data_IF_731260268953
#
_entry.id   IF_731260268953
#
_cell.length_a   1.000
_cell.length_b   1.000
_cell.length_c   1.000
_cell.angle_alpha   90.00
_cell.angle_beta   90.00
_cell.angle_gamma   90.00
#
_symmetry.space_group_name_H-M   'P 1'
#
loop_
_entity.id
_entity.type
_entity.pdbx_description
1 polymer ?
#
# COMPACT_ATOMS: atom_id res chain seq x y z
N UNK A 1 18.27 -33.59 9.35
CA UNK A 1 17.82 -32.82 9.18
C UNK A 1 16.84 -32.23 7.86
N UNK A 2 15.55 -32.41 8.19
CA UNK A 2 14.96 -32.92 7.07
C UNK A 2 14.55 -31.07 6.88
N UNK A 3 15.28 -30.58 5.41
CA UNK A 3 14.87 -29.06 4.95
C UNK A 3 12.94 -28.66 4.60
N UNK A 4 12.48 -28.33 5.78
CA UNK A 4 11.18 -28.02 5.55
C UNK A 4 10.52 -27.39 4.10
N UNK A 5 9.56 -28.30 3.66
CA UNK A 5 9.54 -28.24 2.60
C UNK A 5 8.93 -26.60 2.35
N UNK A 6 9.66 -25.53 1.64
CA UNK A 6 9.31 -23.94 1.59
C UNK A 6 8.30 -23.64 1.09
N UNK A 7 6.63 -23.17 1.22
CA UNK A 7 5.57 -22.66 1.14
C UNK A 7 6.21 -21.97 -0.42
N UNK A 8 5.97 -22.76 -1.96
CA UNK A 8 5.94 -21.72 -2.68
C UNK A 8 6.27 -20.04 -2.48
N UNK A 9 7.58 -20.12 -2.44
CA UNK A 9 7.95 -18.60 -2.18
C UNK A 9 7.52 -17.59 -3.74
N UNK A 10 7.07 -18.78 -4.48
CA UNK A 10 6.91 -17.71 -6.28
C UNK A 10 5.30 -17.04 -5.85
N UNK A 11 5.44 -15.81 -6.05
CA UNK A 11 4.03 -14.76 -6.37
C UNK A 11 3.38 -15.82 -7.43
N UNK A 12 1.85 -15.64 -7.27
CA UNK A 12 0.98 -16.08 -7.96
C UNK A 12 0.88 -15.35 -9.52
N UNK A 13 0.67 -16.46 -10.67
CA UNK A 13 0.77 -15.63 -12.01
C UNK A 13 -0.24 -14.27 -12.03
N UNK A 14 0.38 -12.90 -12.31
CA UNK A 14 -0.61 -12.11 -12.06
C UNK A 14 -1.60 -12.28 -13.37
N UNK A 15 -3.17 -11.66 -13.00
CA UNK A 15 -4.00 -12.32 -14.42
C UNK A 15 -4.44 -10.86 -15.07
N UNK A 16 -4.30 -11.47 -16.41
CA UNK A 16 -4.56 -9.90 -17.20
C UNK A 16 -4.98 -8.66 -16.93
N UNK A 17 -4.78 -7.48 -17.48
CA UNK A 17 -5.84 -6.39 -17.18
C UNK A 17 -7.08 -6.44 -17.73
N UNK A 18 -8.18 -6.06 -17.03
CA UNK A 18 -9.68 -6.32 -16.44
C UNK A 18 -9.89 -5.05 -17.76
N UNK A 19 -10.48 -5.42 -19.15
CA UNK A 19 -11.26 -4.46 -19.84
C UNK A 19 -12.28 -3.73 -19.15
N UNK A 20 -12.40 -2.26 -19.18
CA UNK A 20 -13.66 -1.25 -18.21
C UNK A 20 -13.04 -0.84 -17.34
N UNK A 21 -11.56 -1.82 -16.54
CA UNK A 21 -11.52 -1.24 -14.82
C UNK A 21 -10.68 0.19 -14.50
N UNK A 22 -11.03 1.00 -14.13
CA UNK A 22 -10.53 2.19 -13.70
C UNK A 22 -8.96 2.27 -13.68
N UNK A 23 -8.22 1.26 -13.83
CA UNK A 23 -6.98 1.21 -13.76
C UNK A 23 -6.28 1.10 -15.33
N UNK A 24 -7.48 0.77 -16.48
CA UNK A 24 -6.88 1.05 -17.79
C UNK A 24 -7.54 2.12 -18.05
N UNK A 25 -8.41 3.12 -17.68
CA UNK A 25 -8.70 4.60 -17.93
C UNK A 25 -7.54 5.61 -18.35
N UNK A 26 -7.36 6.07 -19.55
CA UNK A 26 -6.11 7.11 -19.78
C UNK A 26 -5.78 7.78 -18.74
N UNK A 27 -6.78 8.61 -18.09
CA UNK A 27 -6.11 9.27 -17.12
C UNK A 27 -5.42 8.81 -15.90
N UNK A 28 -5.77 7.08 -15.54
CA UNK A 28 -5.13 6.53 -14.46
C UNK A 28 -3.68 6.38 -15.04
N UNK A 29 -3.43 5.93 -16.62
CA UNK A 29 -2.33 5.68 -17.10
C UNK A 29 -0.87 7.06 -17.07
N UNK A 30 -1.96 8.33 -17.43
CA UNK A 30 -1.65 9.44 -17.49
C UNK A 30 -0.80 9.52 -15.98
N UNK A 31 -1.39 9.49 -15.27
CA UNK A 31 -1.04 9.35 -13.82
C UNK A 31 0.06 8.72 -13.47
N UNK A 32 -0.03 7.57 -13.64
CA UNK A 32 0.67 6.57 -13.22
C UNK A 32 2.62 7.11 -13.87
N UNK A 33 2.48 7.55 -14.98
CA UNK A 33 3.10 8.16 -15.89
C UNK A 33 3.85 9.66 -15.39
N UNK A 34 3.37 10.63 -14.62
CA UNK A 34 3.50 11.30 -13.86
C UNK A 34 4.26 10.79 -13.00
N UNK A 35 3.74 10.11 -11.98
CA UNK A 35 4.44 9.41 -10.70
C UNK A 35 5.96 8.83 -11.24
N UNK A 36 5.92 8.28 -11.87
CA UNK A 36 7.12 7.78 -12.80
C UNK A 36 8.16 8.90 -13.14
N UNK A 37 7.91 9.84 -13.53
CA UNK A 37 8.57 10.96 -13.84
C UNK A 37 9.44 11.18 -12.34
N UNK A 38 8.95 11.42 -11.16
CA UNK A 38 9.33 11.86 -9.92
C UNK A 38 10.24 10.62 -9.73
N UNK A 39 9.49 9.76 -9.11
CA UNK A 39 9.72 8.40 -8.62
C UNK A 39 11.42 7.64 -9.10
N UNK A 40 11.58 7.47 -10.46
CA UNK A 40 12.65 6.65 -11.34
C UNK A 40 13.68 7.63 -11.60
N UNK A 41 13.99 9.03 -11.21
CA UNK A 41 14.90 9.96 -10.61
C UNK A 41 16.26 8.92 -9.76
N UNK A 42 17.32 9.74 -9.79
CA UNK A 42 17.77 9.11 -9.05
C UNK A 42 17.95 10.18 -7.39
N UNK A 43 18.41 9.79 -6.41
CA UNK A 43 18.16 10.97 -4.56
C UNK A 43 18.81 12.07 -5.14
N UNK A 44 17.63 12.96 -4.99
CA UNK A 44 18.45 14.36 -5.56
C UNK A 44 19.47 14.88 -4.36
N UNK A 45 19.98 15.88 -4.88
CA UNK A 45 21.08 16.33 -3.75
C UNK A 45 20.26 17.23 -2.91
N UNK A 46 19.06 17.99 -3.61
CA UNK A 46 18.69 19.29 -2.92
C UNK A 46 16.94 18.52 -2.31
N UNK A 47 17.53 18.79 -0.59
CA UNK A 47 16.49 18.30 0.13
C UNK A 47 15.23 18.83 -0.16
N UNK A 48 14.61 19.83 -0.64
CA UNK A 48 13.37 20.27 -1.15
C UNK A 48 12.58 19.32 -2.03
N UNK A 49 13.76 18.62 -2.57
CA UNK A 49 13.12 17.30 -4.05
C UNK A 49 12.36 16.01 -3.15
N UNK A 50 12.57 16.04 -2.53
CA UNK A 50 12.72 14.75 -1.87
C UNK A 50 11.64 14.38 -0.84
N UNK A 51 10.34 15.04 -0.97
CA UNK A 51 9.36 14.81 -1.04
C UNK A 51 8.38 14.14 -2.07
N UNK A 52 8.91 14.64 -3.49
CA UNK A 52 8.17 14.57 -4.30
C UNK A 52 8.36 13.39 -4.84
N UNK A 53 9.66 13.29 -4.64
CA UNK A 53 10.28 11.60 -4.94
C UNK A 53 9.59 10.46 -4.27
N UNK A 54 9.34 10.77 -2.85
CA UNK A 54 9.18 9.82 -1.88
C UNK A 54 7.74 9.86 -1.96
N UNK A 55 7.08 10.76 -1.51
CA UNK A 55 5.50 10.39 -2.13
C UNK A 55 5.31 9.61 -3.36
N UNK A 56 5.97 10.31 -4.66
CA UNK A 56 5.28 9.46 -6.04
C UNK A 56 5.84 7.72 -5.95
N UNK A 57 6.59 7.58 -5.27
CA UNK A 57 7.28 6.14 -4.94
C UNK A 57 5.83 5.14 -4.09
N UNK A 58 5.69 6.28 -3.09
CA UNK A 58 4.51 5.14 -2.11
C UNK A 58 3.39 5.51 -3.03
N UNK A 59 2.92 6.28 -3.48
CA UNK A 59 1.38 6.47 -4.18
C UNK A 59 1.81 5.52 -5.31
N UNK A 60 2.47 5.04 -6.28
CA UNK A 60 2.84 4.17 -7.02
C UNK A 60 3.18 2.70 -6.94
N UNK A 61 3.71 2.66 -5.03
CA UNK A 61 3.21 1.03 -4.54
C UNK A 61 1.63 1.35 -3.98
N UNK A 62 1.02 1.87 -3.80
CA UNK A 62 -0.44 1.88 -3.32
C UNK A 62 -1.22 1.32 -4.82
N UNK A 63 -0.98 2.21 -6.00
CA UNK A 63 -1.32 1.79 -7.19
C UNK A 63 -1.16 0.63 -7.15
N UNK A 64 -0.11 -0.01 -7.48
CA UNK A 64 0.15 -1.64 -7.83
C UNK A 64 -0.42 -2.84 -6.76
N UNK A 65 -0.49 -1.93 -5.42
CA UNK A 65 -1.01 -2.86 -4.56
C UNK A 65 -2.85 -2.80 -4.76
N UNK A 66 -3.44 -1.81 -5.31
CA UNK A 66 -4.92 -1.89 -5.37
C UNK A 66 -4.93 -2.64 -6.36
N UNK A 67 -4.49 -2.40 -7.88
CA UNK A 67 -4.09 -3.09 -8.82
C UNK A 67 -4.35 -4.47 -8.85
N UNK A 68 -3.82 -5.00 -7.87
CA UNK A 68 -3.19 -6.31 -7.68
C UNK A 68 -4.41 -6.85 -7.10
N UNK A 69 -5.13 -6.16 -5.92
CA UNK A 69 -6.58 -6.65 -5.45
C UNK A 69 -7.34 -7.27 -7.02
N UNK A 70 -7.49 -5.77 -7.46
CA UNK A 70 -8.52 -5.70 -8.17
C UNK A 70 -8.22 -7.21 -9.32
N UNK A 71 -7.19 -7.67 -10.00
CA UNK A 71 -6.92 -8.07 -10.94
C UNK A 71 -7.28 -9.69 -9.96
N UNK A 72 -6.61 -9.40 -9.26
CA UNK A 72 -6.84 -10.97 -8.22
C UNK A 72 -7.81 -11.60 -7.71
N UNK A 73 -8.88 -10.49 -7.70
CA UNK A 73 -10.25 -10.50 -6.98
C UNK A 73 -10.69 -11.97 -7.52
N UNK A 74 -11.00 -12.09 -8.78
CA UNK A 74 -11.51 -13.45 -9.35
C UNK A 74 -10.54 -14.57 -9.30
N UNK A 75 -9.64 -14.86 -9.38
CA UNK A 75 -8.22 -15.54 -9.59
C UNK A 75 -8.36 -16.45 -8.28
N UNK A 76 -8.70 -15.57 -6.89
CA UNK A 76 -9.01 -16.00 -5.53
C UNK A 76 -9.77 -17.33 -5.22
N UNK A 77 -10.75 -17.13 -5.84
CA UNK A 77 -12.31 -18.02 -5.85
C UNK A 77 -11.45 -18.96 -6.43
N UNK A 78 -11.40 -18.99 -7.82
CA UNK A 78 -11.17 -19.88 -9.25
C UNK A 78 -9.88 -21.27 -8.17
N UNK A 79 -8.73 -20.35 -7.50
CA UNK A 79 -7.94 -21.13 -7.11
C UNK A 79 -8.00 -21.50 -5.73
N UNK A 80 -8.88 -21.55 -4.83
CA UNK A 80 -9.74 -21.77 -3.31
C UNK A 80 -8.43 -21.10 -2.71
N UNK A 81 -8.41 -20.10 -2.68
CA UNK A 81 -7.59 -19.19 -2.18
C UNK A 81 -7.65 -17.72 -1.31
N UNK A 82 -8.71 -17.80 -1.35
CA UNK A 82 -9.96 -16.44 -0.66
C UNK A 82 -9.59 -16.11 0.38
N UNK A 83 -8.71 -16.92 1.58
CA UNK A 83 -8.32 -16.34 2.87
C UNK A 83 -7.16 -15.28 2.97
N UNK A 84 -6.37 -16.21 1.71
CA UNK A 84 -5.23 -15.17 1.80
C UNK A 84 -5.03 -14.14 0.95
N UNK A 85 -6.04 -13.98 -0.47
CA UNK A 85 -6.18 -13.02 -0.54
C UNK A 85 -6.89 -11.59 0.08
N UNK A 86 -7.84 -12.21 0.55
CA UNK A 86 -8.47 -11.37 1.45
C UNK A 86 -7.27 -10.56 3.05
N UNK A 87 -6.63 -11.66 3.30
CA UNK A 87 -5.49 -10.66 3.89
C UNK A 87 -4.38 -9.60 3.50
N UNK A 88 -4.53 -10.15 2.18
CA UNK A 88 -3.84 -9.24 1.09
C UNK A 88 -4.23 -8.05 0.73
N UNK A 89 -5.42 -8.07 0.17
CA UNK A 89 -6.15 -7.19 -0.22
C UNK A 89 -6.63 -5.80 1.45
N UNK A 90 -6.58 -6.79 2.66
CA UNK A 90 -6.80 -5.56 3.87
C UNK A 90 -5.05 -5.19 3.89
N UNK A 91 -4.37 -5.75 4.09
CA UNK A 91 -3.08 -5.59 4.09
C UNK A 91 -2.81 -3.90 2.83
N UNK A 92 -3.41 -4.35 1.65
CA UNK A 92 -3.08 -3.19 0.78
C UNK A 92 -4.05 -2.12 0.82
N UNK A 93 -5.42 -2.02 1.52
CA UNK A 93 -6.57 -1.41 1.79
C UNK A 93 -6.30 -0.42 2.75
N UNK A 94 -5.94 -1.32 3.68
CA UNK A 94 -4.95 -0.11 4.95
C UNK A 94 -3.82 0.19 5.17
N UNK A 95 -2.79 -0.02 3.88
CA UNK A 95 -1.95 0.87 3.97
C UNK A 95 -2.07 2.39 3.24
N UNK A 96 -3.19 2.27 2.59
CA UNK A 96 -3.96 3.82 2.29
C UNK A 96 -4.28 4.48 2.92
N UNK A 97 -5.35 3.38 3.81
CA UNK A 97 -5.82 4.28 4.79
C UNK A 97 -4.58 4.85 6.15
N UNK A 98 -3.59 3.44 6.51
CA UNK A 98 -2.40 4.66 7.53
C UNK A 98 -1.56 5.55 6.92
N UNK A 99 -1.28 5.65 5.57
CA UNK A 99 -0.60 7.14 4.80
C UNK A 99 -1.60 8.27 4.67
N UNK A 100 -2.66 8.51 4.04
CA UNK A 100 -3.27 8.99 4.57
C UNK A 100 -3.71 9.80 5.77
N UNK A 101 -4.04 8.76 6.51
CA UNK A 101 -3.90 9.53 8.59
C UNK A 101 -2.75 9.98 8.76
N UNK A 102 -1.60 9.67 8.59
CA UNK A 102 -0.55 9.59 8.92
C UNK A 102 -0.02 11.62 8.49
N UNK A 103 0.08 11.64 7.13
CA UNK A 103 -0.82 13.00 6.43
C UNK A 103 -1.08 14.12 7.49
N UNK A 104 -2.70 13.40 7.54
CA UNK A 104 -3.47 14.57 8.01
C UNK A 104 -3.43 14.99 9.48
N UNK A 105 -2.75 13.63 10.59
CA UNK A 105 -2.46 13.99 11.85
C UNK A 105 -0.97 14.65 12.42
N UNK A 106 -0.20 14.37 11.50
CA UNK A 106 1.19 14.52 11.92
C UNK A 106 1.97 15.34 10.63
N UNK A 107 1.54 15.16 9.15
CA UNK A 107 2.82 15.85 7.92
C UNK A 107 1.87 16.82 7.75
N UNK A 108 1.01 17.18 7.18
CA UNK A 108 -0.03 18.40 6.74
C UNK A 108 -0.16 19.10 7.98
N UNK A 109 -0.28 19.23 9.57
CA UNK A 109 -0.41 19.92 10.25
C UNK A 109 0.86 20.36 11.03
N UNK A 110 1.82 19.97 10.43
CA UNK A 110 3.23 20.25 10.92
C UNK A 110 4.06 20.84 9.61
N UNK A 111 3.52 20.55 8.43
CA UNK A 111 3.90 21.84 7.33
C UNK A 111 3.20 23.04 7.35
N UNK A 112 1.68 23.28 7.83
CA UNK A 112 0.65 24.54 7.49
C UNK A 112 1.57 25.13 8.72
N UNK A 113 1.85 24.75 10.15
CA UNK A 113 2.60 25.20 11.34
C UNK A 113 3.57 26.03 10.60
N UNK A 114 4.61 25.12 10.37
CA UNK A 114 6.02 25.73 9.56
C UNK A 114 6.28 26.65 8.88
N UNK A 115 5.17 26.83 7.90
CA UNK A 115 5.05 27.76 6.54
C UNK A 115 4.64 28.55 7.05
N UNK A 116 3.39 29.00 8.37
CA UNK A 116 2.65 29.86 8.43
C UNK A 116 1.44 30.14 7.68
N UNK A 117 1.18 29.29 6.97
CA UNK A 117 -0.11 28.74 5.96
C UNK A 117 -0.14 27.44 5.27
N UNK A 118 -1.44 27.18 5.49
CA UNK A 118 -2.44 26.05 5.51
C UNK A 118 -1.78 25.39 3.76
N UNK A 119 -0.84 25.18 2.86
CA UNK A 119 -0.63 25.11 1.73
C UNK A 119 -1.43 23.30 1.50
N UNK A 120 -2.13 22.74 2.43
CA UNK A 120 -2.41 21.28 2.14
C UNK A 120 -3.90 21.34 2.26
N UNK A 121 -4.58 22.06 2.84
CA UNK A 121 -5.60 21.70 2.83
C UNK A 121 -6.67 20.90 1.83
N UNK A 122 -6.13 21.30 0.49
CA UNK A 122 -6.86 20.78 -0.64
C UNK A 122 -6.37 19.51 -0.83
N UNK A 123 -5.20 19.01 -0.14
CA UNK A 123 -4.90 17.24 -0.11
C UNK A 123 -6.12 16.75 1.12
N UNK A 124 -6.42 17.50 2.14
CA UNK A 124 -7.60 16.73 3.19
C UNK A 124 -8.41 16.98 2.77
N UNK A 125 -9.11 18.03 1.89
CA UNK A 125 -10.54 17.62 1.18
C UNK A 125 -10.74 16.76 0.64
N UNK A 126 -9.37 16.17 -0.67
CA UNK A 126 -9.23 15.05 -1.34
C UNK A 126 -9.34 13.69 -0.78
N UNK A 127 -8.57 14.04 0.14
CA UNK A 127 -8.53 12.29 0.96
C UNK A 127 -10.14 12.38 1.66
N UNK A 128 -10.92 13.21 2.05
CA UNK A 128 -12.00 13.17 2.39
C UNK A 128 -13.21 13.05 1.11
N UNK A 129 -12.91 13.11 -0.06
CA UNK A 129 -13.58 12.97 -1.08
C UNK A 129 -13.25 11.50 -1.13
N UNK A 130 -12.58 10.48 -1.08
CA UNK A 130 -12.42 9.11 -1.73
C UNK A 130 -12.37 8.05 -0.31
N UNK A 131 -12.38 8.42 1.09
CA UNK A 131 -12.01 8.07 2.56
C UNK A 131 -12.90 7.29 2.33
N UNK A 132 -14.57 7.92 2.31
CA UNK A 132 -15.46 6.95 2.82
C UNK A 132 -15.83 5.22 2.21
N UNK A 133 -15.85 5.66 0.61
CA UNK A 133 -15.55 4.40 0.14
C UNK A 133 -14.58 3.22 0.45
N UNK A 134 -13.09 4.05 0.48
CA UNK A 134 -12.07 3.07 1.11
C UNK A 134 -12.61 2.62 2.36
N UNK A 135 -12.43 3.16 3.23
CA UNK A 135 -13.15 1.98 4.95
C UNK A 135 -14.13 1.53 4.56
N UNK A 136 -15.64 1.68 4.06
CA UNK A 136 -16.36 0.64 3.96
C UNK A 136 -15.67 -0.77 3.10
N UNK A 137 -14.74 -0.07 2.04
CA UNK A 137 -14.07 -1.73 1.91
C UNK A 137 -13.49 -2.24 2.75
N UNK A 138 -12.66 -1.74 3.16
CA UNK A 138 -11.79 -2.00 4.35
C UNK A 138 -12.99 -2.79 5.29
N UNK A 139 -13.79 -2.27 6.35
CA UNK A 139 -14.69 -2.87 7.00
C UNK A 139 -15.20 -4.05 5.85
N UNK A 140 -15.58 -4.34 5.00
CA UNK A 140 -16.75 -4.92 4.28
C UNK A 140 -15.24 -6.43 4.21
N UNK A 141 -14.05 -6.17 3.93
CA UNK A 141 -12.93 -7.43 3.53
C UNK A 141 -12.69 -7.83 5.11
N UNK A 142 -12.53 -6.87 6.03
CA UNK A 142 -12.30 -7.63 7.36
C UNK A 142 -13.19 -8.09 7.98
N UNK A 143 -14.44 -7.67 7.44
CA UNK A 143 -15.40 -8.57 8.33
C UNK A 143 -16.03 -9.82 7.55
N UNK A 144 -16.00 -10.17 6.39
CA UNK A 144 -15.72 -11.22 5.76
C UNK A 144 -14.57 -12.04 5.80
N UNK A 145 -13.24 -11.58 6.00
CA UNK A 145 -12.04 -12.65 6.07
C UNK A 145 -12.44 -12.78 7.61
N UNK A 146 -13.36 -12.36 8.72
CA UNK A 146 -13.42 -12.62 9.93
C UNK A 146 -14.40 -14.29 10.07
N UNK A 147 -15.60 -13.71 9.19
CA UNK A 147 -16.94 -14.47 9.00
C UNK A 147 -16.41 -16.13 8.00
N UNK A 148 -15.42 -15.70 6.97
CA UNK A 148 -14.85 -16.80 6.46
C UNK A 148 -13.85 -17.45 7.30
N UNK A 149 -13.30 -17.39 8.23
CA UNK A 149 -12.23 -17.55 8.95
C UNK A 149 -12.64 -18.51 9.74
N UNK A 150 -11.87 -20.10 10.01
CA UNK A 150 -11.94 -20.65 10.72
C UNK A 150 -11.57 -20.54 12.34
N UNK A 151 -11.84 -20.53 13.21
CA UNK A 151 -11.22 -20.60 14.39
C UNK A 151 -9.99 -20.73 14.95
N UNK A 152 -8.82 -19.98 14.96
CA UNK A 152 -7.56 -19.82 14.94
C UNK A 152 -6.72 -20.02 13.54
N UNK A 153 -7.37 -19.41 12.73
CA UNK A 153 -6.80 -19.64 11.37
C UNK A 153 -5.67 -18.69 11.30
N UNK A 154 -4.75 -19.28 10.49
CA UNK A 154 -3.09 -18.15 10.14
C UNK A 154 -3.35 -17.57 9.21
N UNK A 155 -3.90 -17.23 8.07
CA UNK A 155 -4.32 -16.91 6.98
C UNK A 155 -5.24 -15.65 7.55
N UNK A 156 -5.54 -15.38 8.52
CA UNK A 156 -6.47 -14.06 8.95
C UNK A 156 -5.23 -12.69 9.24
N UNK A 157 -6.03 -11.68 8.33
CA UNK A 157 -4.77 -10.84 8.14
C UNK A 157 -4.49 -9.57 9.22
N UNK A 158 -3.02 -9.54 8.88
CA UNK A 158 -2.40 -8.77 10.22
C UNK A 158 -2.41 -7.56 10.30
N UNK A 159 -3.54 -6.99 10.05
CA UNK A 159 -3.79 -5.55 10.26
C UNK A 159 -4.44 -5.40 11.96
N UNK A 160 -4.13 -4.72 12.70
CA UNK A 160 -4.58 -4.63 13.84
C UNK A 160 -6.46 -4.42 13.36
N UNK A 161 -7.03 -4.60 14.99
CA UNK A 161 -8.52 -4.48 14.58
C UNK A 161 -8.41 -2.78 13.95
N UNK A 162 -9.79 -3.10 13.18
CA UNK A 162 -9.97 -1.80 13.09
C UNK A 162 -10.05 -0.74 13.77
N UNK A 163 -9.71 0.64 13.43
CA UNK A 163 -10.35 1.71 14.10
C UNK A 163 -11.95 1.70 14.40
N UNK A 164 -12.48 2.32 15.39
CA UNK A 164 -13.85 2.68 15.76
C UNK A 164 -14.08 3.65 14.80
N UNK A 165 -13.87 4.03 13.74
CA UNK A 165 -14.61 5.12 12.68
C UNK A 165 -14.54 4.05 11.52
N UNK A 166 -13.81 3.00 11.56
CA UNK A 166 -14.31 2.26 10.03
C UNK A 166 -15.04 0.90 10.89
N UNK A 167 -14.75 0.55 12.17
CA UNK A 167 -15.56 -0.47 12.21
C UNK A 167 -17.26 0.01 12.44
N UNK A 168 -17.26 1.14 12.61
CA UNK A 168 -18.81 1.53 13.04
C UNK A 168 -19.40 2.33 11.47
N UNK A 169 -19.14 1.76 10.76
CA UNK A 169 -19.25 2.11 9.24
C UNK A 169 -20.98 1.26 8.77
N UNK A 170 -21.49 2.11 8.63
CA UNK A 170 -23.17 1.35 8.14
C UNK A 170 -22.92 0.76 6.32
N UNK A 171 -22.45 -0.82 6.55
CA UNK A 171 -22.26 -0.93 5.22
C UNK A 171 -23.68 -0.62 4.40
N UNK A 172 -24.82 -0.65 5.02
CA UNK A 172 -25.83 -0.37 4.24
C UNK A 172 -26.01 0.77 3.52
N UNK A 173 -25.15 1.61 3.56
CA UNK A 173 -24.97 2.70 2.81
C UNK A 173 -24.66 2.67 1.98
N UNK A 174 -23.56 1.41 1.32
CA UNK A 174 -22.64 1.05 0.49
C UNK A 174 -23.46 0.26 -0.31
N UNK A 175 -24.01 0.49 -1.75
CA UNK A 175 -24.86 -0.07 -2.25
C UNK A 175 -24.23 -1.54 -2.82
N UNK A 176 -22.77 -1.40 -3.64
CA UNK A 176 -21.92 -2.29 -4.00
C UNK A 176 -21.37 -3.27 -3.33
N UNK A 177 -21.48 -3.34 -2.18
CA UNK A 177 -21.08 -3.97 -0.73
C UNK A 177 -22.30 -4.51 -0.12
N UNK A 178 -22.14 -5.84 0.15
CA UNK A 178 -22.90 -6.84 1.16
C UNK A 178 -22.91 -5.63 2.72
N UNK A 179 -24.18 -5.65 3.42
CA UNK A 179 -24.27 -5.12 4.86
C UNK A 179 -23.61 -6.40 5.59
N UNK A 180 -24.21 -7.85 5.57
CA UNK A 180 -23.79 -8.59 5.90
C UNK A 180 -22.82 -9.44 5.22
N UNK A 181 -21.37 -9.13 5.28
CA UNK A 181 -20.27 -9.73 4.52
C UNK A 181 -20.03 -11.68 4.93
N UNK A 182 -20.90 -12.52 4.26
CA UNK A 182 -21.23 -13.93 5.02
C UNK A 182 -20.41 -14.69 3.55
N UNK A 183 -20.47 -14.19 2.52
CA UNK A 183 -19.54 -15.04 0.91
C UNK A 183 -19.15 -14.52 0.18
N UNK A 184 -17.79 -14.70 -0.54
CA UNK A 184 -17.13 -14.18 -1.28
C UNK A 184 -17.88 -13.67 -2.90
N UNK A 185 -17.46 -12.31 -2.83
CA UNK A 185 -18.17 -12.59 -4.77
C UNK A 185 -16.54 -11.30 -5.30
N UNK A 186 -16.48 -11.97 -6.39
CA UNK A 186 -14.95 -10.99 -6.46
C UNK A 186 -15.55 -9.71 -7.57
N UNK A 187 -16.88 -9.67 -7.54
CA UNK A 187 -17.97 -9.00 -8.73
C UNK A 187 -17.70 -7.65 -7.23
N UNK A 188 -18.60 -8.06 -6.37
CA UNK A 188 -18.67 -7.23 -5.77
C UNK A 188 -17.39 -6.05 -5.24
N UNK A 189 -15.98 -7.13 -4.64
CA UNK A 189 -14.92 -5.98 -4.69
C UNK A 189 -14.37 -4.90 -5.89
N UNK A 190 -14.30 -5.47 -7.19
CA UNK A 190 -14.39 -4.64 -8.04
C UNK A 190 -15.43 -3.93 -8.41
N UNK A 191 -16.20 -3.75 -8.63
CA UNK A 191 -17.50 -3.00 -8.67
C UNK A 191 -17.31 -1.62 -7.69
N UNK A 192 -17.01 -2.15 -6.19
CA UNK A 192 -17.20 -1.42 -5.40
C UNK A 192 -15.03 -0.65 -5.47
N UNK A 193 -14.51 -1.06 -6.16
CA UNK A 193 -13.14 -0.31 -6.21
C UNK A 193 -13.67 1.01 -7.67
N UNK A 194 -14.08 0.67 -7.96
CA UNK A 194 -14.24 1.10 -9.39
C UNK A 194 -14.86 2.72 -9.37
N UNK A 195 -15.97 2.72 -8.13
CA UNK A 195 -16.52 3.55 -7.29
C UNK A 195 -15.24 5.29 -6.91
N UNK A 196 -14.20 4.79 -6.67
CA UNK A 196 -13.33 5.28 -5.91
C UNK A 196 -11.74 5.61 -6.26
N UNK A 197 -11.16 4.35 -7.37
CA UNK A 197 -9.87 4.18 -7.66
C UNK A 197 -9.36 5.86 -8.18
N UNK A 198 -9.71 5.82 -9.29
CA UNK A 198 -9.61 7.10 -10.33
C UNK A 198 -9.82 7.94 -9.21
N UNK A 199 -10.28 8.55 -8.14
CA UNK A 199 -10.73 10.05 -7.45
C UNK A 199 -9.29 9.52 -6.63
N UNK A 200 -9.05 8.80 -5.87
CA UNK A 200 -7.54 8.36 -5.25
C UNK A 200 -6.56 8.92 -6.12
N UNK A 201 -6.55 8.29 -7.17
CA UNK A 201 -5.79 8.27 -7.89
C UNK A 201 -4.95 9.98 -8.28
N UNK A 202 -6.30 10.49 -8.89
CA UNK A 202 -6.57 12.10 -9.04
C UNK A 202 -5.82 12.61 -7.87
N UNK A 203 -6.03 12.80 -6.84
CA UNK A 203 -5.37 12.69 -5.40
C UNK A 203 -4.09 12.45 -5.42
N UNK A 204 -3.48 11.31 -5.60
CA UNK A 204 -2.09 10.82 -5.93
C UNK A 204 -1.54 11.65 -6.67
N UNK A 205 -2.05 12.53 -7.28
CA UNK A 205 -1.05 13.05 -8.60
C UNK A 205 -1.02 14.45 -7.95
N UNK A 206 -2.06 15.41 -7.85
CA UNK A 206 -2.45 16.32 -7.23
C UNK A 206 -1.88 16.59 -5.73
N UNK A 207 -0.92 15.92 -5.05
CA UNK A 207 -0.03 15.80 -3.89
C UNK A 207 1.10 16.39 -4.37
N UNK A 208 1.66 15.28 -5.34
CA UNK A 208 3.19 15.92 -6.03
C UNK A 208 3.20 17.12 -6.22
N UNK A 209 2.05 18.09 -6.66
CA UNK A 209 2.24 19.62 -7.05
C UNK A 209 2.35 21.01 -5.47
N UNK A 210 1.60 19.74 -4.66
CA UNK A 210 1.36 20.38 -3.48
C UNK A 210 2.94 20.08 -2.35
N UNK A 211 4.03 18.96 -2.70
CA UNK A 211 5.13 19.17 -2.62
C UNK A 211 6.29 19.65 -3.41
N UNK A 212 5.80 20.33 -4.09
CA UNK A 212 6.79 21.45 -5.22
C UNK A 212 8.04 21.73 -3.92
N UNK A 213 9.19 21.96 -4.53
CA UNK A 213 10.12 22.18 -3.82
C UNK A 213 9.95 23.91 -3.08
N UNK A 214 9.14 24.55 -3.89
CA UNK A 214 9.07 26.30 -3.25
C UNK A 214 8.07 26.45 -2.25
N UNK A 215 7.44 25.06 -1.99
CA UNK A 215 6.49 24.87 -1.06
C UNK A 215 7.46 24.22 0.32
N UNK A 216 8.00 23.55 -0.09
CA UNK A 216 8.68 22.43 1.09
C UNK A 216 9.81 23.82 1.45
N UNK A 217 10.13 24.35 1.17
CA UNK A 217 11.35 25.34 1.47
C UNK A 217 10.43 26.42 2.02
N UNK A 218 8.97 26.36 2.42
CA UNK A 218 8.41 27.67 3.18
C UNK A 218 8.43 27.13 4.59
N UNK A 219 8.31 25.29 4.45
CA UNK A 219 8.87 24.55 5.77
C UNK A 219 10.00 24.83 6.72
N UNK A 220 10.87 24.80 5.62
CA UNK A 220 12.24 24.93 6.35
C UNK A 220 13.27 23.58 6.74
N UNK A 221 14.46 23.70 6.07
CA UNK A 221 15.38 22.36 6.39
C UNK A 221 14.81 21.42 7.91
N UNK A 222 15.36 22.53 8.47
CA UNK A 222 15.70 22.34 10.06
C UNK A 222 14.05 21.19 10.82
N UNK A 223 13.01 22.22 10.08
CA UNK A 223 11.72 21.35 10.51
C UNK A 223 10.92 19.85 9.42
N UNK A 224 11.54 20.50 8.31
CA UNK A 224 11.46 18.89 7.77
C UNK A 224 12.07 17.64 7.95
N UNK A 225 13.60 17.76 8.65
CA UNK A 225 14.43 17.24 9.30
C UNK A 225 13.68 16.49 10.21
N UNK A 226 13.16 17.68 11.35
CA UNK A 226 12.49 16.85 12.49
C UNK A 226 10.86 16.34 12.19
N UNK A 227 10.14 16.73 11.12
CA UNK A 227 9.17 15.77 10.29
C UNK A 227 9.41 14.61 9.97
N UNK A 228 10.15 14.56 9.06
CA UNK A 228 10.77 13.25 9.00
C UNK A 228 11.62 12.32 9.99
N UNK A 229 11.69 12.61 11.03
CA UNK A 229 11.91 11.94 12.49
C UNK A 229 10.95 11.50 12.85
N UNK A 230 10.12 12.06 12.95
CA UNK A 230 8.48 11.87 13.74
C UNK A 230 7.96 10.87 12.94
N UNK A 231 7.92 11.15 11.40
CA UNK A 231 7.66 10.14 10.29
C UNK A 231 8.16 8.91 10.70
N UNK A 232 9.34 8.75 10.74
CA UNK A 232 10.23 7.56 11.18
C UNK A 232 9.87 6.79 12.68
N UNK A 233 9.76 7.38 12.99
CA UNK A 233 9.44 7.15 14.33
C UNK A 233 7.72 6.51 14.47
N UNK A 234 7.00 6.98 13.80
CA UNK A 234 5.71 6.28 13.97
C UNK A 234 5.57 5.07 13.21
N UNK A 235 6.56 5.55 11.91
CA UNK A 235 6.07 3.84 11.13
C UNK A 235 7.31 2.55 12.09
N UNK A 236 8.28 3.28 12.74
CA UNK A 236 8.61 2.36 14.08
C UNK A 236 7.50 1.77 14.79
N UNK A 237 6.27 1.87 15.05
CA UNK A 237 5.53 1.19 15.92
C UNK A 237 4.25 0.30 15.10
N UNK A 238 4.90 -0.05 13.95
CA UNK A 238 3.89 -0.87 12.95
C UNK A 238 4.51 -1.99 13.20
N UNK A 239 3.47 -3.34 13.24
CA UNK A 239 3.81 -4.93 13.09
C UNK A 239 4.77 -4.99 12.25
N UNK A 240 5.63 -5.61 12.32
CA UNK A 240 6.83 -5.79 11.38
C UNK A 240 6.66 -6.69 10.32
N UNK A 241 5.78 -7.98 11.00
CA UNK A 241 5.72 -8.59 9.90
C UNK A 241 4.24 -8.40 8.86
N UNK A 242 4.16 -7.16 8.73
CA UNK A 242 2.54 -6.77 7.70
C UNK A 242 4.09 -5.12 7.00
N UNK A 243 4.17 -4.77 8.26
CA UNK A 243 4.62 -3.21 7.48
C UNK A 243 5.97 -2.92 6.53
N UNK A 244 6.76 -4.43 7.45
CA UNK A 244 8.27 -4.48 6.91
C UNK A 244 7.99 -5.52 5.57
N UNK A 245 7.51 -6.55 6.04
CA UNK A 245 7.19 -7.38 4.89
C UNK A 245 6.73 -7.05 3.62
N UNK A 246 5.33 -6.06 3.64
CA UNK A 246 4.70 -5.65 2.22
C UNK A 246 5.64 -4.31 1.52
N UNK A 247 6.92 -3.60 2.68
CA UNK A 247 7.78 -2.84 2.05
C UNK A 247 8.52 -3.39 1.30
N UNK A 248 9.37 -5.14 1.65
CA UNK A 248 10.48 -5.37 1.04
C UNK A 248 9.69 -6.17 -0.11
N UNK A 249 8.56 -6.43 -0.43
CA UNK A 249 7.99 -7.16 -1.46
C UNK A 249 7.32 -5.92 -2.34
N UNK A 250 7.27 -4.80 -2.12
CA UNK A 250 7.26 -3.40 -3.51
C UNK A 250 7.65 -3.30 -4.12
N UNK A 251 7.43 -2.67 -5.50
CA UNK A 251 8.37 -2.49 -6.53
C UNK A 251 7.94 -1.26 -6.94
N UNK A 252 9.00 0.03 -7.13
CA UNK A 252 8.16 1.15 -8.46
C UNK A 252 9.81 1.05 -9.58
N UNK A 253 9.30 1.74 -10.68
CA UNK A 253 9.85 0.83 -12.22
C UNK A 253 11.35 1.81 -12.46
N UNK A 254 11.98 1.50 -13.42
CA UNK A 254 11.57 1.42 -14.97
C UNK A 254 12.61 0.81 -15.85
N UNK A 255 12.68 1.23 -17.37
CA UNK A 255 12.79 -0.06 -18.48
C UNK A 255 13.57 -0.28 -18.91
N UNK A 256 13.15 -1.62 -20.32
CA UNK A 256 12.48 -1.57 -21.19
C UNK A 256 11.48 -2.45 -21.31
N UNK A 257 10.54 -2.86 -20.62
CA UNK A 257 9.56 -3.69 -20.30
C UNK A 257 8.00 -3.32 -19.97
N UNK A 258 6.64 -3.55 -20.06
CA UNK A 258 5.40 -3.04 -19.95
C UNK A 258 4.90 -3.87 -18.39
N UNK A 259 5.94 -3.53 -17.83
CA UNK A 259 5.93 -4.62 -16.40
C UNK A 259 6.18 -5.65 -15.89
N UNK A 260 7.54 -5.98 -15.28
CA UNK A 260 7.78 -5.12 -13.92
C UNK A 260 8.99 -5.03 -13.70
N UNK A 261 9.31 -3.28 -13.11
CA UNK A 261 10.97 -3.22 -13.32
C UNK A 261 11.39 -2.65 -11.53
N UNK A 262 12.65 -3.76 -11.21
CA UNK A 262 12.58 -3.22 -9.77
C UNK A 262 13.91 -2.20 -9.39
N UNK A 263 14.22 -1.93 -7.93
CA UNK A 263 15.25 -2.06 -8.16
C UNK A 263 15.84 -3.22 -7.68
N UNK A 264 16.88 -3.72 -8.15
CA UNK A 264 18.18 -4.50 -7.48
C UNK A 264 17.74 -5.04 -6.29
N UNK A 265 18.44 -5.80 -5.37
CA UNK A 265 17.98 -6.83 -3.92
C UNK A 265 18.81 -5.66 -3.34
N UNK A 266 20.38 -5.36 -3.65
CA UNK A 266 20.61 -4.13 -3.43
C UNK A 266 20.79 -2.64 -3.12
N UNK A 267 19.40 -2.47 -4.11
CA UNK A 267 18.85 -1.22 -3.74
C UNK A 267 17.86 -0.88 -2.97
N UNK A 268 17.24 -1.96 -2.46
CA UNK A 268 15.97 -2.91 -1.55
C UNK A 268 17.08 -2.02 -0.01
N UNK A 269 18.12 -2.69 -0.05
CA UNK A 269 19.64 -2.38 0.84
C UNK A 269 19.87 -1.17 1.31
N UNK A 270 19.79 -0.09 0.10
CA UNK A 270 19.60 1.32 0.31
C UNK A 270 18.41 2.05 0.55
N UNK A 271 17.54 1.46 -0.23
CA UNK A 271 16.19 2.22 0.93
C UNK A 271 15.46 1.65 1.61
N UNK A 272 15.96 0.72 2.17
CA UNK A 272 15.78 0.21 3.95
C UNK A 272 16.49 -0.70 3.98
N UNK A 273 17.58 0.27 4.52
CA UNK A 273 18.68 -0.33 5.29
C UNK A 273 18.97 -0.80 6.72
N UNK A 274 17.85 -1.94 6.68
CA UNK A 274 17.95 -2.84 8.16
C UNK A 274 19.05 -3.26 8.55
N UNK A 275 19.15 -3.46 10.06
CA UNK A 275 20.33 -4.14 10.58
C UNK A 275 20.40 -5.75 10.03
N UNK A 276 21.32 -5.98 9.90
CA UNK A 276 21.69 -7.30 9.48
C UNK A 276 21.35 -8.67 9.88
N UNK A 277 20.56 -8.25 11.12
CA UNK A 277 19.82 -9.41 12.18
C UNK A 277 18.17 -9.46 11.64
N UNK A 278 17.88 -8.27 11.61
CA UNK A 278 16.50 -7.91 10.89
C UNK A 278 16.25 -8.75 9.93
N UNK A 279 17.38 -8.35 8.64
CA UNK A 279 16.88 -8.48 7.15
C UNK A 279 17.61 -9.92 6.69
N UNK A 280 18.31 -10.49 7.47
CA UNK A 280 18.70 -11.65 7.23
C UNK A 280 17.81 -13.10 7.91
N UNK A 281 17.56 -12.70 9.29
CA UNK A 281 17.16 -13.59 10.26
C UNK A 281 15.74 -12.95 10.54
N UNK A 282 15.53 -12.14 10.99
CA UNK A 282 14.24 -12.06 11.22
C UNK A 282 13.27 -12.04 10.06
N UNK A 283 13.11 -11.22 9.15
CA UNK A 283 12.73 -11.09 7.83
C UNK A 283 12.29 -12.79 7.45
N UNK A 284 13.09 -13.07 7.23
CA UNK A 284 12.93 -14.81 6.39
C UNK A 284 12.60 -15.83 7.14
N UNK A 285 12.71 -16.16 8.45
CA UNK A 285 12.23 -16.66 9.72
C UNK A 285 11.27 -16.41 10.48
N UNK A 286 11.70 -15.34 10.92
CA UNK A 286 10.06 -14.67 11.78
C UNK A 286 8.88 -14.04 11.30
N UNK A 287 9.45 -12.93 10.12
CA UNK A 287 7.99 -11.68 10.19
C UNK A 287 7.35 -12.53 8.49
N UNK A 288 7.99 -12.75 7.66
CA UNK A 288 7.66 -13.55 6.53
C UNK A 288 7.39 -14.50 6.44
N UNK A 289 7.28 -15.84 7.40
CA UNK A 289 6.34 -16.70 7.23
C UNK A 289 4.94 -16.79 8.32
N UNK A 290 4.98 -15.78 8.83
CA UNK A 290 3.65 -15.26 9.30
C UNK A 290 2.19 -15.30 8.66
N UNK A 291 2.66 -14.42 7.17
CA UNK A 291 1.40 -14.18 6.22
C UNK A 291 1.96 -14.57 4.61
N UNK A 292 2.44 -15.96 4.44
CA UNK A 292 3.45 -16.49 3.52
C UNK A 292 2.78 -16.45 2.19
N UNK A 293 0.98 -17.27 2.73
CA UNK A 293 0.08 -17.14 1.89
C UNK A 293 -0.24 -15.90 0.79
N UNK A 294 -0.52 -14.48 1.53
CA UNK A 294 -0.99 -13.67 1.62
C UNK A 294 0.01 -12.90 0.86
N UNK A 295 1.63 -13.42 0.79
CA UNK A 295 2.58 -12.16 0.12
C UNK A 295 2.52 -13.09 -1.37
N UNK A 296 2.04 -14.11 -1.72
CA UNK A 296 2.20 -14.23 -2.95
C UNK A 296 1.27 -13.59 -3.95
N UNK A 297 0.20 -12.95 -3.34
CA UNK A 297 -0.52 -11.92 -3.91
C UNK A 297 0.70 -11.26 -4.63
N UNK A 298 1.87 -10.51 -3.85
CA UNK A 298 2.51 -9.08 -3.94
C UNK A 298 3.74 -9.79 -5.31
N UNK A 299 3.85 -8.65 -5.99
CA UNK A 299 5.29 -8.96 -7.13
C UNK A 299 6.28 -9.33 -6.55
N UNK A 300 6.59 -9.93 -5.42
CA UNK A 300 7.85 -10.24 -5.15
C UNK A 300 8.04 -11.47 -3.73
N UNK A 301 7.25 -11.72 -3.48
CA UNK A 301 7.38 -12.80 -2.29
C UNK A 301 8.83 -13.29 -2.02
N UNK A 302 9.73 -13.59 -3.03
CA UNK A 302 10.65 -14.29 -2.66
C UNK A 302 12.02 -13.15 -1.98
N UNK A 303 11.34 -12.19 -2.20
CA UNK A 303 12.37 -11.05 -0.87
C UNK A 303 12.25 -11.46 0.13
N UNK A 304 11.09 -11.99 0.57
CA UNK A 304 10.98 -12.68 2.37
C UNK A 304 11.63 -13.84 2.62
N UNK A 305 12.43 -14.27 1.62
CA UNK A 305 13.28 -15.44 1.76
C UNK A 305 14.71 -15.13 2.16
N UNK A 306 15.48 -16.20 2.87
CA UNK A 306 16.79 -16.24 2.90
C UNK A 306 17.54 -15.69 1.76
N UNK A 307 17.29 -16.40 0.49
CA UNK A 307 17.49 -16.03 -0.69
C UNK A 307 17.47 -14.43 -1.27
N UNK A 308 16.21 -14.32 -1.00
CA UNK A 308 15.91 -12.79 -1.44
C UNK A 308 16.03 -11.51 -0.69
N UNK A 309 16.73 -11.88 0.81
CA UNK A 309 16.58 -10.92 1.82
C UNK A 309 18.26 -10.68 1.70
N UNK A 310 18.95 -11.55 1.32
CA UNK A 310 20.33 -11.42 1.34
C UNK A 310 20.92 -9.73 0.61
#
# INVERSE_FOLDING_TARGET
>A
MAVPVQPSSLAHPLPPPVEGSPFEHPRYKEIETYLRGFADKPKPDQWQEWWQREMSRIHLLILSMLERVYRFAAFAKESDDVLNFLAYAEISVGQVYNHHALEEVKIFPAFAKAAGEDLWEGNVAQHHAFAPALDALWNHLHTLSYNLSPPKSKSRSPFPALPSEVSSIDLSQFPLLSAAPTSYDPTMIRNHMDSFVLVLAEHLHDEIDSLHPDKIEKVGKKEDERIRSDVLAHLKKYDPAWFLCAAMNRQVAHPPLPHPACLPNEEIKKALPLPWIVRRVLVPFVFGPKHAGAWRYAPYPENLTWSGSA
#
